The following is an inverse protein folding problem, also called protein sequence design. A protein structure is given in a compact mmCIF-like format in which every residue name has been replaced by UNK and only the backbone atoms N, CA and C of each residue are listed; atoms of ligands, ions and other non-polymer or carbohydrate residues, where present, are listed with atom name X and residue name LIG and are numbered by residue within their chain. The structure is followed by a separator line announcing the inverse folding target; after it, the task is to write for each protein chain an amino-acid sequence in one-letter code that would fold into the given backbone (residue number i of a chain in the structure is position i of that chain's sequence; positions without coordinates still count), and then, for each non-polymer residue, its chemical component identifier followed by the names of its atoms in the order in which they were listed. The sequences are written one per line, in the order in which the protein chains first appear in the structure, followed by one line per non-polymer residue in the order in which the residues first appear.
data_IF_972702822619
#
_entry.id   IF_972702822619
#
_cell.length_a   1.000
_cell.length_b   1.000
_cell.length_c   1.000
_cell.angle_alpha   90.00
_cell.angle_beta   90.00
_cell.angle_gamma   90.00
#
_symmetry.space_group_name_H-M   'P 1'
#
loop_
_entity.id
_entity.type
_entity.pdbx_description
1 polymer ?
#
# COMPACT_ATOMS: atom_id res chain seq x y z
N UNK A 1 49.96 1.78 -58.30
CA UNK A 1 49.35 2.22 -57.10
C UNK A 1 48.26 2.54 -56.90
N UNK A 2 47.69 1.84 -56.70
CA UNK A 2 45.99 1.63 -56.13
C UNK A 2 45.55 1.54 -54.83
N UNK A 3 44.74 2.48 -54.22
CA UNK A 3 44.57 2.60 -53.09
C UNK A 3 43.78 1.32 -51.97
N UNK A 4 44.37 0.97 -50.97
CA UNK A 4 43.64 0.21 -49.92
C UNK A 4 42.40 0.25 -49.30
N UNK A 5 41.45 -0.44 -49.52
CA UNK A 5 40.77 -0.02 -49.21
C UNK A 5 40.30 -0.96 -47.47
N UNK A 6 39.57 0.21 -46.65
CA UNK A 6 40.00 -0.16 -45.01
C UNK A 6 38.78 -0.92 -44.79
N UNK A 7 38.88 -2.21 -44.42
CA UNK A 7 38.25 -2.90 -43.50
C UNK A 7 37.21 -2.55 -43.16
N UNK A 8 35.66 -3.23 -44.37
CA UNK A 8 34.63 -3.44 -43.41
C UNK A 8 34.73 -3.73 -41.95
N UNK A 9 33.55 -3.06 -41.18
CA UNK A 9 33.15 -3.27 -39.64
C UNK A 9 31.97 -4.86 -39.76
N UNK A 10 32.45 -5.57 -38.91
CA UNK A 10 32.04 -7.07 -38.57
C UNK A 10 31.05 -7.10 -38.24
N UNK A 11 29.84 -7.02 -39.01
CA UNK A 11 28.26 -7.53 -38.58
C UNK A 11 28.10 -8.24 -37.13
N UNK A 12 27.25 -7.38 -36.46
CA UNK A 12 26.77 -7.72 -35.18
C UNK A 12 26.25 -8.84 -34.96
N UNK A 13 26.77 -9.93 -34.37
CA UNK A 13 25.54 -11.03 -34.28
C UNK A 13 24.29 -11.37 -33.93
N UNK A 14 23.30 -11.51 -34.26
CA UNK A 14 22.31 -11.12 -33.91
C UNK A 14 21.63 -12.19 -32.34
N UNK A 15 21.61 -11.74 -31.43
CA UNK A 15 21.58 -12.82 -29.72
C UNK A 15 20.09 -13.60 -30.91
N UNK A 16 20.73 -14.92 -30.61
CA UNK A 16 20.04 -15.75 -31.33
C UNK A 16 18.23 -16.03 -30.35
N UNK A 17 17.57 -15.89 -31.31
CA UNK A 17 15.96 -16.03 -31.11
C UNK A 17 15.76 -17.24 -29.74
N UNK A 18 15.50 -16.16 -28.41
CA UNK A 18 15.46 -17.09 -27.38
C UNK A 18 14.18 -18.47 -27.67
N UNK A 19 14.76 -20.09 -27.56
CA UNK A 19 13.52 -21.16 -27.91
C UNK A 19 12.43 -21.00 -26.58
N UNK A 20 11.54 -21.63 -27.22
CA UNK A 20 10.08 -21.57 -26.55
C UNK A 20 10.43 -21.74 -25.10
N UNK A 21 10.04 -21.15 -23.67
CA UNK A 21 10.15 -21.26 -22.68
C UNK A 21 9.16 -22.43 -22.58
N UNK A 22 9.96 -23.81 -22.26
CA UNK A 22 9.67 -25.02 -21.96
C UNK A 22 8.47 -25.24 -20.95
N UNK A 23 7.08 -25.41 -21.48
CA UNK A 23 6.00 -25.33 -20.59
C UNK A 23 6.28 -26.35 -19.56
N UNK A 24 5.94 -25.69 -18.58
CA UNK A 24 6.04 -26.40 -17.26
C UNK A 24 5.10 -27.65 -17.31
N UNK A 25 5.86 -28.70 -16.89
CA UNK A 25 4.95 -30.25 -16.90
C UNK A 25 4.37 -30.28 -15.61
N UNK A 26 2.83 -30.40 -15.51
CA UNK A 26 2.06 -30.07 -14.28
C UNK A 26 2.75 -31.53 -13.12
N UNK A 27 3.28 -32.33 -13.88
CA UNK A 27 3.53 -33.19 -13.13
C UNK A 27 4.71 -33.26 -12.33
N UNK A 28 5.43 -32.05 -12.67
CA UNK A 28 6.88 -31.99 -11.65
C UNK A 28 6.68 -31.53 -10.56
N UNK A 29 7.51 -32.34 -9.21
CA UNK A 29 7.07 -32.04 -8.37
C UNK A 29 7.22 -30.28 -7.77
N UNK A 30 7.17 -29.86 -6.88
CA UNK A 30 7.43 -27.98 -6.67
C UNK A 30 8.75 -28.46 -5.90
N UNK A 31 9.52 -27.66 -6.47
CA UNK A 31 10.64 -27.27 -5.96
C UNK A 31 10.73 -27.13 -4.55
N UNK A 32 11.23 -28.20 -3.33
CA UNK A 32 11.21 -27.96 -2.36
C UNK A 32 11.77 -26.66 -1.78
N UNK A 33 12.46 -25.38 -2.41
CA UNK A 33 12.79 -24.67 -1.70
C UNK A 33 11.54 -23.32 -2.45
N UNK A 34 10.51 -23.68 -3.15
CA UNK A 34 9.49 -22.81 -3.17
C UNK A 34 8.50 -23.06 -2.07
N UNK A 35 8.12 -22.04 -1.40
CA UNK A 35 7.32 -21.92 -0.15
C UNK A 35 6.11 -22.28 -0.63
N UNK A 36 5.55 -23.32 0.19
CA UNK A 36 4.00 -23.82 -0.01
C UNK A 36 3.14 -22.47 -0.39
N UNK A 37 2.44 -22.65 -1.76
CA UNK A 37 0.92 -22.13 -1.76
C UNK A 37 0.02 -22.26 -1.21
N UNK A 38 -0.65 -20.71 -1.11
CA UNK A 38 -1.89 -21.05 0.22
C UNK A 38 -2.84 -21.13 -1.05
N UNK A 39 -3.67 -21.82 -0.34
CA UNK A 39 -5.13 -22.25 -1.07
C UNK A 39 -6.07 -21.32 -1.42
N UNK A 40 -7.10 -21.98 -2.50
CA UNK A 40 -8.17 -20.66 -2.58
C UNK A 40 -9.05 -20.31 -1.41
N UNK A 41 -9.30 -21.34 -0.63
CA UNK A 41 -10.46 -21.16 0.39
C UNK A 41 -9.13 -20.41 1.74
N UNK A 42 -8.26 -20.64 1.99
CA UNK A 42 -7.37 -20.29 2.80
C UNK A 42 -6.97 -18.38 2.36
N UNK A 43 -6.46 -18.26 1.08
CA UNK A 43 -6.66 -17.20 0.52
C UNK A 43 -7.51 -15.94 0.73
N UNK A 44 -8.81 -16.34 0.20
CA UNK A 44 -10.49 -16.00 0.25
C UNK A 44 -10.46 -15.87 1.92
N UNK A 45 -10.47 -16.66 2.72
CA UNK A 45 -10.47 -16.42 4.54
C UNK A 45 -9.88 -15.45 4.96
N UNK A 46 -8.09 -15.37 4.59
CA UNK A 46 -7.38 -14.58 5.02
C UNK A 46 -8.06 -13.16 4.13
N UNK A 47 -8.07 -12.97 3.03
CA UNK A 47 -9.07 -11.91 2.36
C UNK A 47 -10.25 -11.30 2.87
N UNK A 48 -10.85 -11.47 3.13
CA UNK A 48 -12.23 -11.97 3.77
C UNK A 48 -12.08 -11.41 5.54
N UNK A 49 -11.43 -11.77 6.20
CA UNK A 49 -11.26 -11.22 7.43
C UNK A 49 -10.42 -9.92 7.38
N UNK A 50 -9.58 -9.94 6.91
CA UNK A 50 -8.89 -8.64 6.84
C UNK A 50 -9.42 -7.51 6.36
N UNK A 51 -10.54 -7.59 5.28
CA UNK A 51 -11.30 -6.33 4.66
C UNK A 51 -12.30 -6.41 5.93
N UNK A 52 -13.62 -7.32 6.19
CA UNK A 52 -14.20 -7.26 7.17
C UNK A 52 -13.74 -6.30 8.76
N UNK A 53 -12.55 -6.99 9.35
CA UNK A 53 -11.38 -6.53 10.11
C UNK A 53 -11.87 -4.56 10.23
N UNK A 54 -10.81 -4.56 8.81
CA UNK A 54 -10.30 -3.38 8.45
C UNK A 54 -11.90 -2.49 8.24
N UNK A 55 -12.64 -2.80 7.33
CA UNK A 55 -14.21 -1.68 7.29
C UNK A 55 -14.92 -1.93 8.80
N UNK A 56 -14.68 -2.95 9.61
CA UNK A 56 -15.45 -2.49 10.83
C UNK A 56 -14.65 -1.74 11.89
N UNK A 57 -13.27 -1.23 11.79
CA UNK A 57 -12.11 -0.63 12.66
C UNK A 57 -12.57 0.79 11.49
N UNK A 58 -12.69 0.85 10.47
CA UNK A 58 -12.75 1.89 9.44
C UNK A 58 -13.84 3.01 10.11
N UNK A 59 -15.05 1.90 10.05
CA UNK A 59 -16.71 2.38 10.21
C UNK A 59 -16.83 3.27 11.87
N UNK A 60 -16.11 2.25 12.65
CA UNK A 60 -15.72 2.80 13.77
C UNK A 60 -15.06 3.91 14.19
N UNK A 61 -13.44 3.97 13.64
CA UNK A 61 -12.96 4.96 14.07
C UNK A 61 -12.97 6.34 13.36
N UNK A 62 -13.51 6.55 12.29
CA UNK A 62 -14.02 7.63 11.36
C UNK A 62 -15.16 8.59 11.64
N UNK A 63 -16.35 7.18 12.78
CA UNK A 63 -17.39 8.51 13.27
C UNK A 63 -17.13 9.74 13.58
N UNK A 64 -17.79 10.93 13.37
CA UNK A 64 -17.83 12.13 13.38
C UNK A 64 -17.36 12.25 15.14
N UNK A 65 -18.16 11.35 16.01
CA UNK A 65 -18.35 11.49 17.06
C UNK A 65 -17.25 11.19 17.52
N UNK A 66 -16.09 10.46 17.01
CA UNK A 66 -15.02 10.01 17.61
C UNK A 66 -13.91 11.17 16.95
N UNK A 67 -13.76 11.61 16.19
CA UNK A 67 -13.03 12.58 15.74
C UNK A 67 -12.09 13.11 16.74
N UNK A 68 -10.56 13.30 16.71
CA UNK A 68 -10.28 13.91 17.29
C UNK A 68 -9.37 12.85 18.85
N UNK A 69 -10.21 11.68 19.05
CA UNK A 69 -9.86 11.20 20.19
C UNK A 69 -9.00 9.93 19.85
N UNK A 70 -8.19 9.71 21.47
CA UNK A 70 -7.61 8.50 21.17
C UNK A 70 -7.58 7.21 20.53
N UNK A 71 -9.22 7.29 20.76
CA UNK A 71 -9.92 5.64 20.24
C UNK A 71 -9.95 5.58 18.98
N UNK A 72 -9.64 6.73 18.28
CA UNK A 72 -9.87 6.90 16.88
C UNK A 72 -8.33 6.30 16.31
N UNK A 73 -7.16 6.47 16.71
CA UNK A 73 -6.07 5.87 16.14
C UNK A 73 -5.86 4.54 17.24
N UNK A 74 -6.52 4.37 18.54
CA UNK A 74 -6.39 3.32 18.99
C UNK A 74 -6.76 1.74 18.48
N UNK A 75 -7.67 2.23 18.18
CA UNK A 75 -8.77 0.89 17.33
C UNK A 75 -7.50 0.77 16.00
N UNK A 76 -7.27 1.04 15.24
CA UNK A 76 -6.93 0.80 14.12
C UNK A 76 -5.24 -0.09 14.39
N UNK A 77 -4.74 0.62 15.38
CA UNK A 77 -3.47 0.47 16.02
C UNK A 77 -3.50 -1.29 16.39
N UNK A 78 -5.20 -1.35 17.63
CA UNK A 78 -4.85 -2.34 18.14
C UNK A 78 -5.06 -3.66 16.67
N UNK A 79 -6.16 -3.33 15.78
CA UNK A 79 -6.35 -4.09 14.72
C UNK A 79 -5.04 -4.70 13.99
N UNK A 80 -4.46 -3.77 13.60
CA UNK A 80 -3.21 -4.03 12.69
C UNK A 80 -2.11 -3.97 13.42
N UNK A 81 -1.96 -4.37 14.95
CA UNK A 81 -1.03 -4.82 15.84
C UNK A 81 -1.37 -6.35 15.67
N UNK A 82 -2.49 -7.02 16.09
CA UNK A 82 -2.99 -8.30 15.77
C UNK A 82 -2.92 -8.95 14.41
N UNK A 83 -3.22 -8.24 13.62
CA UNK A 83 -3.29 -8.79 12.15
C UNK A 83 -1.46 -8.81 11.88
N UNK A 84 -0.47 -8.05 12.32
CA UNK A 84 0.60 -8.08 11.60
C UNK A 84 1.77 -9.33 12.47
N UNK A 85 1.17 -9.35 13.67
CA UNK A 85 2.10 -10.47 14.45
C UNK A 85 1.29 -11.54 13.57
N UNK A 86 -0.06 -11.71 13.54
CA UNK A 86 -0.39 -12.68 12.51
C UNK A 86 0.23 -13.16 11.20
N UNK A 87 0.30 -11.99 10.57
CA UNK A 87 1.58 -12.01 9.11
C UNK A 87 2.59 -12.34 9.41
N UNK A 88 3.62 -11.55 10.05
CA UNK A 88 4.93 -12.07 10.97
C UNK A 88 5.26 -13.72 11.12
N UNK A 89 4.11 -14.33 11.91
CA UNK A 89 3.52 -15.59 11.83
C UNK A 89 3.37 -16.52 10.88
N UNK A 90 3.07 -16.26 10.17
CA UNK A 90 2.52 -16.78 8.61
C UNK A 90 3.57 -16.72 8.19
N UNK A 91 4.47 -15.81 7.36
CA UNK A 91 5.81 -15.12 6.66
C UNK A 91 6.85 -16.19 7.53
N UNK A 92 7.12 -16.60 8.60
CA UNK A 92 7.95 -17.29 9.53
C UNK A 92 7.57 -18.62 9.08
N UNK A 93 6.49 -19.36 9.47
CA UNK A 93 6.14 -20.57 9.20
C UNK A 93 6.43 -21.14 7.53
N UNK A 94 6.18 -20.53 6.69
CA UNK A 94 6.43 -19.93 5.09
C UNK A 94 8.09 -20.26 5.04
N UNK A 95 8.50 -19.68 5.72
CA UNK A 95 9.97 -19.84 5.09
C UNK A 95 10.51 -18.26 4.78
N UNK A 96 9.13 -17.49 4.37
CA UNK A 96 9.66 -15.86 3.89
C UNK A 96 10.13 -14.99 4.61
N UNK A 97 9.93 -15.08 5.74
CA UNK A 97 10.32 -13.42 6.54
C UNK A 97 11.13 -12.76 6.45
N UNK A 98 12.65 -13.55 6.20
CA UNK A 98 13.66 -13.07 6.44
C UNK A 98 13.81 -12.39 4.73
N UNK A 99 13.02 -12.96 3.59
CA UNK A 99 13.07 -12.65 1.90
C UNK A 99 12.35 -11.22 2.23
N UNK A 100 10.97 -11.49 2.75
CA UNK A 100 10.44 -10.36 3.12
C UNK A 100 10.60 -9.01 3.48
N UNK A 101 11.61 -9.08 4.98
CA UNK A 101 11.86 -8.05 5.72
C UNK A 101 13.19 -7.66 5.58
N UNK A 102 14.11 -8.50 5.27
CA UNK A 102 15.56 -8.21 5.20
C UNK A 102 15.83 -6.59 4.18
N UNK A 103 16.22 -5.57 4.94
CA UNK A 103 16.29 -4.54 4.34
C UNK A 103 17.62 -4.56 3.45
N UNK A 104 17.73 -3.86 2.15
CA UNK A 104 19.29 -3.58 1.45
C UNK A 104 19.11 -2.09 1.46
N UNK A 105 20.70 -2.07 0.91
CA UNK A 105 20.86 -0.35 0.52
C UNK A 105 19.46 -0.04 -0.63
N UNK A 106 19.36 0.85 -0.21
CA UNK A 106 18.22 2.48 -0.96
C UNK A 106 17.02 1.97 -0.80
N UNK A 107 16.75 0.63 0.54
CA UNK A 107 15.10 0.19 0.34
C UNK A 107 14.69 2.18 0.61
N UNK A 108 14.91 2.35 2.11
CA UNK A 108 14.54 3.74 2.50
C UNK A 108 14.61 5.34 1.70
N UNK A 109 15.47 4.89 0.71
CA UNK A 109 15.72 6.26 -0.45
C UNK A 109 14.72 5.89 -1.43
N UNK A 110 14.29 4.46 -1.53
CA UNK A 110 13.39 4.20 -2.93
C UNK A 110 11.94 5.08 -2.14
N UNK A 111 11.99 4.17 -0.51
CA UNK A 111 10.68 4.56 -0.01
C UNK A 111 10.49 5.81 0.04
N UNK A 112 11.35 6.50 0.40
CA UNK A 112 10.97 8.41 0.70
C UNK A 112 10.63 9.23 -0.43
N UNK A 113 11.24 8.49 -2.14
CA UNK A 113 10.87 8.93 -3.46
C UNK A 113 9.64 8.46 -3.53
N UNK A 114 8.77 7.72 -3.58
CA UNK A 114 7.79 7.15 -4.19
C UNK A 114 6.97 7.67 -2.67
N UNK A 115 7.08 8.06 -1.18
CA UNK A 115 5.84 8.85 -0.46
C UNK A 115 6.03 10.43 -1.25
N UNK A 116 7.42 10.95 -1.47
CA UNK A 116 7.19 12.37 -1.84
C UNK A 116 6.47 12.64 -3.17
N UNK A 117 6.36 11.58 -3.94
CA UNK A 117 5.58 11.38 -4.96
C UNK A 117 4.57 11.44 -5.03
N UNK A 118 3.68 10.27 -3.75
CA UNK A 118 2.25 10.77 -4.19
C UNK A 118 1.96 11.25 -2.82
N UNK A 119 2.83 12.02 -2.07
CA UNK A 119 2.35 13.62 -1.72
C UNK A 119 2.56 14.45 -2.41
N UNK A 120 3.15 14.85 -3.24
CA UNK A 120 2.91 15.83 -4.67
C UNK A 120 1.78 15.21 -5.35
N UNK A 121 1.48 14.12 -5.56
CA UNK A 121 -0.10 13.73 -6.06
C UNK A 121 -1.23 14.07 -5.43
N UNK A 122 -0.96 13.89 -4.03
CA UNK A 122 -2.11 13.73 -3.27
C UNK A 122 -2.53 15.58 -2.64
N UNK A 123 -1.43 16.56 -3.09
CA UNK A 123 -1.60 18.20 -3.08
C UNK A 123 -1.89 18.72 -4.64
N UNK A 124 -1.80 18.03 -5.78
CA UNK A 124 -2.34 18.00 -7.17
C UNK A 124 -3.22 17.63 -6.91
N UNK A 125 -4.17 16.74 -6.65
CA UNK A 125 -5.42 16.32 -6.35
C UNK A 125 -6.15 17.01 -5.46
N UNK A 126 -6.00 17.25 -4.81
CA UNK A 126 -6.74 18.24 -3.60
C UNK A 126 -6.51 19.99 -4.20
N UNK A 127 -5.41 20.35 -4.90
CA UNK A 127 -5.66 22.01 -5.82
C UNK A 127 -6.54 21.76 -6.89
N UNK A 128 -7.02 20.33 -7.47
CA UNK A 128 -7.96 20.50 -8.23
C UNK A 128 -9.20 19.61 -8.21
N UNK A 129 -9.20 18.64 -7.10
CA UNK A 129 -10.62 18.55 -6.96
C UNK A 129 -11.22 19.14 -5.59
N UNK A 130 -10.35 19.89 -4.42
CA UNK A 130 -11.19 20.56 -3.65
C UNK A 130 -10.31 21.74 -3.46
N UNK A 131 -10.38 22.73 -4.36
CA UNK A 131 -9.75 24.02 -3.97
C UNK A 131 -10.93 24.57 -3.20
N UNK A 132 -10.02 25.51 -2.46
CA UNK A 132 -10.65 26.52 -1.63
C UNK A 132 -11.73 27.09 -2.08
N UNK A 133 -13.12 27.27 -0.81
CA UNK A 133 -14.13 28.01 -1.45
C UNK A 133 -15.04 27.36 -1.73
N UNK A 134 -14.66 25.83 -2.37
CA UNK A 134 -15.78 25.08 -3.32
C UNK A 134 -16.29 23.96 -2.09
N UNK A 135 -17.41 23.56 -2.15
CA UNK A 135 -18.31 22.59 -1.12
C UNK A 135 -17.30 21.65 -1.10
N UNK A 136 -16.45 20.91 -2.43
CA UNK A 136 -15.62 19.90 -1.85
C UNK A 136 -13.82 20.08 -0.87
N UNK A 137 -14.40 21.74 -0.61
CA UNK A 137 -13.09 21.66 0.59
C UNK A 137 -13.49 21.19 1.79
N UNK A 138 -14.95 20.71 2.19
CA UNK A 138 -15.22 19.97 3.36
C UNK A 138 -14.52 18.08 3.48
N UNK A 139 -14.64 17.94 1.90
CA UNK A 139 -14.08 16.41 2.02
C UNK A 139 -12.53 16.36 2.67
N UNK A 140 -11.71 17.58 2.71
CA UNK A 140 -10.35 17.30 3.30
C UNK A 140 -10.70 17.78 4.47
N UNK A 141 -11.55 18.74 4.73
CA UNK A 141 -11.66 19.75 6.21
C UNK A 141 -12.15 18.43 7.31
N UNK A 142 -13.18 17.56 6.83
CA UNK A 142 -13.66 16.17 7.43
C UNK A 142 -12.37 15.12 7.74
N UNK A 143 -11.16 14.98 6.97
CA UNK A 143 -10.18 14.39 6.97
C UNK A 143 -9.58 14.51 8.13
N UNK A 144 -9.38 16.39 8.15
CA UNK A 144 -8.24 16.46 9.43
C UNK A 144 -9.34 16.48 10.83
N UNK A 145 -10.27 17.11 10.78
CA UNK A 145 -11.42 16.84 12.16
C UNK A 145 -10.99 15.32 12.59
N UNK A 146 -11.06 14.57 12.05
CA UNK A 146 -10.68 12.94 12.52
C UNK A 146 -9.26 13.30 13.35
N UNK A 147 -8.43 13.83 12.76
CA UNK A 147 -6.78 13.95 13.51
C UNK A 147 -6.97 14.85 14.53
N UNK A 148 -7.89 15.40 14.62
CA UNK A 148 -7.90 16.69 15.74
C UNK A 148 -7.11 17.70 15.48
N UNK A 149 -6.66 19.22 16.76
CA UNK A 149 -6.41 20.30 16.40
C UNK A 149 -5.08 20.06 15.59
N UNK A 150 -4.85 20.75 14.08
CA UNK A 150 -3.71 21.04 13.48
C UNK A 150 -2.94 21.77 14.62
N UNK A 151 -3.28 22.65 15.10
CA UNK A 151 -2.78 23.62 16.20
C UNK A 151 -1.63 23.29 17.19
N UNK A 152 -2.12 21.84 17.41
CA UNK A 152 -1.84 21.17 19.16
C UNK A 152 -0.18 20.50 19.00
N UNK A 153 -0.12 21.31 19.78
CA UNK A 153 1.93 20.49 20.29
C UNK A 153 1.74 18.85 20.23
N UNK A 154 0.44 18.25 20.79
CA UNK A 154 0.98 17.20 20.73
C UNK A 154 0.63 16.25 18.97
N UNK A 155 0.25 17.11 18.35
CA UNK A 155 0.28 16.44 16.93
C UNK A 155 1.66 15.69 16.40
N UNK A 156 2.56 15.99 16.81
CA UNK A 156 3.95 15.27 16.78
C UNK A 156 3.48 13.29 16.80
N UNK A 157 2.61 12.97 18.15
CA UNK A 157 2.58 11.93 18.83
C UNK A 157 1.41 11.21 17.85
N UNK A 158 0.54 12.34 16.98
CA UNK A 158 -0.24 12.14 16.72
C UNK A 158 -0.06 11.30 14.75
N UNK A 159 1.07 11.93 14.59
CA UNK A 159 2.54 11.66 13.63
C UNK A 159 2.88 10.77 13.86
N UNK A 160 3.54 10.70 14.56
CA UNK A 160 4.35 9.14 14.75
C UNK A 160 3.35 7.99 15.62
N UNK A 161 2.02 7.68 15.71
CA UNK A 161 1.03 7.05 15.98
C UNK A 161 -0.14 6.84 14.42
N UNK A 162 0.33 7.61 13.81
CA UNK A 162 0.04 6.90 11.95
C UNK A 162 0.93 6.57 11.18
N UNK A 163 2.40 7.17 11.54
CA UNK A 163 3.51 6.44 11.08
C UNK A 163 3.42 4.73 11.59
N UNK A 164 3.48 4.42 12.62
CA UNK A 164 3.42 3.05 13.12
C UNK A 164 2.29 2.68 12.62
N UNK A 165 1.21 2.98 12.92
CA UNK A 165 -0.36 2.11 11.90
C UNK A 165 -0.10 1.50 10.24
N UNK A 166 0.40 2.80 9.57
CA UNK A 166 0.61 2.52 8.43
C UNK A 166 1.63 1.74 7.59
N UNK A 167 2.65 1.34 8.69
CA UNK A 167 3.73 0.27 8.84
C UNK A 167 3.06 -0.80 9.01
N UNK A 168 2.09 -0.98 10.12
CA UNK A 168 1.49 -2.41 10.49
C UNK A 168 0.71 -2.71 9.29
N UNK A 169 -0.56 -1.40 8.51
CA UNK A 169 -0.87 -2.11 7.52
C UNK A 169 -0.10 -2.63 6.35
N UNK A 170 1.10 -1.99 5.69
CA UNK A 170 1.67 -2.34 5.25
C UNK A 170 1.86 -4.33 5.00
N UNK A 171 2.34 -4.34 6.40
CA UNK A 171 3.00 -5.76 7.05
C UNK A 171 1.58 -6.73 6.61
N UNK A 172 0.46 -6.02 6.60
CA UNK A 172 -1.00 -6.90 6.66
C UNK A 172 -1.19 -7.10 5.12
N UNK A 173 -1.23 -5.93 4.61
CA UNK A 173 -1.99 -5.56 2.68
C UNK A 173 -0.92 -6.78 2.34
N UNK A 174 0.31 -6.48 2.37
CA UNK A 174 1.73 -6.99 1.55
C UNK A 174 2.07 -7.94 1.56
N UNK A 175 2.47 -8.47 3.31
CA UNK A 175 3.32 -9.25 3.91
C UNK A 175 2.05 -10.40 3.90
N UNK A 176 0.80 -10.17 4.19
CA UNK A 176 -0.41 -11.38 4.17
C UNK A 176 -1.08 -11.61 3.00
N UNK A 177 -1.70 -10.16 3.05
CA UNK A 177 -3.41 -10.42 2.15
C UNK A 177 -2.46 -10.56 0.23
N UNK A 178 -1.69 -9.81 0.32
CA UNK A 178 -1.15 -9.74 -1.34
C UNK A 178 -0.70 -11.38 -1.56
N UNK A 179 0.40 -11.38 -0.48
CA UNK A 179 1.20 -13.01 -0.51
C UNK A 179 0.08 -14.08 -0.69
N UNK A 180 -1.06 -14.32 -0.12
CA UNK A 180 -1.95 -15.30 0.33
C UNK A 180 -2.68 -15.10 -1.41
N UNK A 181 -2.93 -14.52 -1.79
CA UNK A 181 -3.62 -14.03 -3.16
C UNK A 181 -2.96 -14.77 -4.03
N UNK A 182 -1.42 -14.22 -4.24
CA UNK A 182 -0.29 -15.19 -5.15
C UNK A 182 -0.48 -16.52 -5.40
N UNK A 183 -0.34 -17.48 -4.24
CA UNK A 183 -1.00 -18.83 -4.84
C UNK A 183 -1.94 -19.25 -5.52
N UNK A 184 -3.47 -18.55 -5.06
CA UNK A 184 -4.27 -19.25 -6.06
C UNK A 184 -4.16 -18.00 -7.08
N UNK A 185 -3.90 -17.15 -7.91
CA UNK A 185 -3.93 -16.55 -8.50
C UNK A 185 -3.35 -15.72 -9.48
N UNK A 186 -1.69 -15.63 -9.14
CA UNK A 186 -0.55 -15.54 -9.82
C UNK A 186 -0.07 -13.71 -9.09
N UNK A 187 0.75 -13.45 -9.20
CA UNK A 187 1.22 -12.40 -8.91
C UNK A 187 0.64 -10.72 -9.08
N UNK A 188 0.43 -10.71 -10.69
CA UNK A 188 -0.42 -9.60 -10.42
C UNK A 188 -1.76 -9.45 -10.65
N UNK A 189 -2.72 -10.51 -10.51
CA UNK A 189 -4.03 -10.48 -10.30
C UNK A 189 -3.76 -9.81 -8.61
N UNK A 190 -3.34 -11.06 -8.06
CA UNK A 190 -3.11 -10.82 -6.63
C UNK A 190 -2.55 -9.24 -5.99
N UNK A 191 -1.95 -8.71 -6.70
CA UNK A 191 -1.37 -6.99 -6.50
C UNK A 191 -2.83 -6.58 -6.71
N UNK A 192 -3.33 -6.47 -8.41
CA UNK A 192 -4.47 -5.68 -8.51
C UNK A 192 -5.49 -5.97 -7.14
N UNK A 193 -5.98 -7.09 -7.31
CA UNK A 193 -6.99 -7.51 -5.73
C UNK A 193 -6.97 -7.27 -4.60
N UNK A 194 -5.14 -7.03 -4.11
CA UNK A 194 -5.31 -6.96 -2.72
C UNK A 194 -5.42 -5.44 -2.68
N UNK A 195 -5.03 -4.53 -4.07
CA UNK A 195 -5.10 -3.30 -3.90
C UNK A 195 -6.45 -2.49 -3.93
N UNK A 196 -7.65 -3.46 -4.38
CA UNK A 196 -8.81 -3.23 -4.41
C UNK A 196 -9.70 -3.40 -2.98
N UNK A 197 -8.91 -4.32 -3.12
CA UNK A 197 -9.78 -4.78 -1.38
C UNK A 197 -9.47 -4.19 -0.01
N UNK A 198 -7.82 -3.32 -0.43
CA UNK A 198 -7.87 -2.42 0.37
C UNK A 198 -8.61 -1.06 0.54
N UNK A 199 -8.67 -0.31 -0.72
CA UNK A 199 -10.12 0.51 -1.46
C UNK A 199 -11.16 -0.13 -0.32
N UNK A 200 -11.74 -1.18 -0.67
CA UNK A 200 -12.97 -1.73 -0.53
C UNK A 200 -13.42 -1.69 1.20
N UNK A 201 -12.02 -2.20 1.91
CA UNK A 201 -12.47 -2.06 3.28
C UNK A 201 -12.57 -0.71 3.75
N UNK A 202 -12.08 0.69 3.21
CA UNK A 202 -12.38 1.74 3.79
C UNK A 202 -13.89 2.54 3.14
N UNK A 203 -14.67 1.59 2.24
CA UNK A 203 -15.93 2.08 2.07
C UNK A 203 -16.75 2.76 2.95
N UNK A 204 -16.80 2.45 4.21
CA UNK A 204 -17.44 3.47 5.68
C UNK A 204 -17.18 4.50 5.63
N UNK A 205 -16.09 5.05 4.89
CA UNK A 205 -15.62 6.43 5.20
C UNK A 205 -16.22 7.12 4.14
N UNK A 206 -16.66 6.71 3.09
CA UNK A 206 -17.46 7.90 2.00
C UNK A 206 -19.01 8.29 2.45
N UNK A 207 -19.29 7.64 3.65
CA UNK A 207 -20.43 8.10 3.63
C UNK A 207 -20.81 8.48 5.64
N UNK A 208 -19.65 8.47 6.18
CA UNK A 208 -19.07 8.67 7.58
C UNK A 208 -18.49 10.58 7.81
N UNK A 209 -17.56 10.16 6.56
CA UNK A 209 -16.83 11.67 5.92
C UNK A 209 -17.50 12.78 5.16
N UNK A 210 -19.08 12.10 4.49
CA UNK A 210 -19.86 12.93 3.62
C UNK A 210 -20.00 13.97 4.45
N UNK A 211 -20.60 14.93 3.18
CA UNK A 211 -20.98 16.48 3.53
C UNK A 211 -22.26 16.41 3.50
N UNK A 212 -23.14 17.74 4.22
CA UNK A 212 -24.54 18.22 3.32
C UNK A 212 -24.44 18.01 2.07
N UNK A 213 -23.84 19.44 2.14
CA UNK A 213 -23.17 19.90 0.58
C UNK A 213 -22.54 19.61 -0.66
N UNK A 214 -21.58 18.41 -0.57
CA UNK A 214 -20.38 18.04 -1.01
C UNK A 214 -20.89 16.72 -1.58
N UNK A 215 -22.01 16.11 -0.72
CA UNK A 215 -22.31 14.63 -1.08
C UNK A 215 -21.29 13.61 -0.30
N UNK A 216 -21.28 12.58 -0.45
CA UNK A 216 -20.30 11.21 0.13
C UNK A 216 -18.67 12.10 -0.13
N UNK A 217 -18.15 11.28 0.26
CA UNK A 217 -16.65 11.55 0.61
C UNK A 217 -15.50 10.78 -0.42
N UNK A 218 -14.96 11.24 -1.26
CA UNK A 218 -14.65 10.06 -2.10
C UNK A 218 -12.97 9.60 -1.23
N UNK A 219 -12.32 10.27 -0.52
CA UNK A 219 -10.67 11.14 -1.03
C UNK A 219 -10.03 9.59 -0.31
N UNK A 220 -10.52 8.75 0.85
CA UNK A 220 -9.40 8.04 1.37
C UNK A 220 -9.50 6.51 0.78
N UNK A 221 -11.05 6.43 0.34
CA UNK A 221 -11.51 5.40 -0.61
C UNK A 221 -10.45 5.29 -1.93
N UNK A 222 -10.42 6.55 -2.37
CA UNK A 222 -9.44 6.59 -3.67
C UNK A 222 -7.92 6.89 -3.47
N UNK A 223 -7.80 7.69 -2.78
CA UNK A 223 -6.27 7.71 -2.25
C UNK A 223 -5.73 6.07 -1.70
N UNK A 224 -7.00 5.40 -0.76
CA UNK A 224 -6.23 4.14 -0.70
C UNK A 224 -6.12 3.07 -1.99
N UNK A 225 -7.20 2.90 -3.07
CA UNK A 225 -6.76 2.72 -4.46
C UNK A 225 -5.13 3.21 -5.27
N UNK A 226 -5.42 4.32 -5.01
CA UNK A 226 -4.17 4.63 -5.81
C UNK A 226 -2.96 4.77 -5.15
N UNK A 227 -2.45 5.03 -4.08
CA UNK A 227 -1.44 4.77 -3.01
C UNK A 227 -1.37 3.16 -3.43
N UNK A 228 -2.38 2.36 -3.02
CA UNK A 228 -2.23 1.06 -2.77
C UNK A 228 -1.83 0.34 -4.07
N UNK A 229 -1.85 0.73 -5.18
CA UNK A 229 -1.64 0.30 -6.43
C UNK A 229 0.22 0.72 -6.75
N UNK A 230 -0.07 1.70 -6.30
CA UNK A 230 1.78 2.38 -5.88
C UNK A 230 2.95 1.13 -4.95
N UNK A 231 2.49 1.02 -3.71
CA UNK A 231 3.15 0.07 -2.78
C UNK A 231 2.76 -1.11 -2.50
N UNK A 232 1.58 -1.69 -3.57
CA UNK A 232 2.12 -2.95 -4.05
C UNK A 232 2.68 -3.46 -5.34
N UNK A 233 2.87 -2.54 -6.18
CA UNK A 233 4.14 -2.64 -7.66
C UNK A 233 5.17 -2.59 -6.84
N UNK A 234 5.65 -1.53 -5.77
CA UNK A 234 7.24 -1.60 -5.23
C UNK A 234 7.12 -3.05 -4.49
N UNK A 235 6.18 -3.56 -3.87
CA UNK A 235 6.87 -5.24 -3.64
C UNK A 235 6.72 -6.61 -4.54
N UNK A 236 5.12 -6.03 -5.59
CA UNK A 236 5.62 -7.19 -6.35
C UNK A 236 6.79 -6.73 -7.42
N UNK A 237 7.38 -5.72 -7.61
CA UNK A 237 8.94 -5.47 -8.41
C UNK A 237 9.70 -5.87 -7.29
N UNK A 238 10.26 -5.47 -6.18
CA UNK A 238 10.91 -6.12 -4.95
C UNK A 238 11.07 -6.99 -4.31
N UNK A 239 9.92 -7.65 -4.12
CA UNK A 239 10.21 -9.02 -3.16
C UNK A 239 9.53 -8.81 -2.12
N UNK A 240 9.95 -7.17 -1.69
CA UNK A 240 10.50 -6.82 -0.17
C UNK A 240 9.20 -5.93 0.35
N UNK A 241 9.30 -5.95 1.63
CA UNK A 241 8.46 -5.44 2.52
C UNK A 241 9.08 -3.38 3.17
N UNK A 242 10.50 -4.02 3.25
CA UNK A 242 10.99 -2.41 4.10
C UNK A 242 10.42 -0.93 3.21
N UNK A 243 10.95 -0.65 1.77
CA UNK A 243 10.55 0.13 0.96
C UNK A 243 9.30 0.90 1.01
N UNK A 244 8.57 -0.24 0.80
CA UNK A 244 7.05 -0.38 0.91
C UNK A 244 6.16 0.70 2.33
N UNK A 245 6.50 -0.74 3.19
CA UNK A 245 6.45 -0.19 4.73
C UNK A 245 6.61 1.22 4.97
N UNK A 246 7.75 1.87 4.20
CA UNK A 246 8.26 3.16 4.41
C UNK A 246 7.85 4.29 3.62
N UNK A 247 7.30 3.65 2.61
CA UNK A 247 7.08 5.26 1.34
C UNK A 247 5.42 4.81 2.08
N UNK A 248 4.63 4.21 2.92
CA UNK A 248 3.21 4.27 3.43
C UNK A 248 3.23 5.02 4.61
N UNK A 249 4.43 5.15 5.26
CA UNK A 249 4.44 5.20 6.90
C UNK A 249 4.79 6.79 6.84
N UNK A 250 5.82 6.98 5.58
CA UNK A 250 6.52 8.02 5.99
C UNK A 250 5.45 9.25 5.28
N UNK A 251 4.65 8.54 4.22
CA UNK A 251 3.72 9.37 3.62
C UNK A 251 2.86 9.97 4.46
N UNK A 252 2.10 8.94 5.16
CA UNK A 252 0.70 9.08 6.50
C UNK A 252 1.41 10.26 7.32
N UNK A 253 2.23 10.03 7.77
CA UNK A 253 2.93 11.12 8.30
C UNK A 253 3.19 12.02 8.31
N UNK A 254 3.59 12.01 6.98
CA UNK A 254 3.70 13.73 6.07
C UNK A 254 2.48 14.57 5.98
N UNK A 255 1.39 13.81 5.98
CA UNK A 255 0.28 13.94 5.96
C UNK A 255 -0.68 14.83 6.86
N UNK A 256 -0.35 14.22 8.15
CA UNK A 256 -0.52 14.65 9.05
C UNK A 256 0.19 15.80 9.48
N UNK A 257 1.80 15.75 9.45
CA UNK A 257 2.79 16.78 9.64
C UNK A 257 2.78 17.84 9.59
N UNK A 258 2.37 17.97 7.80
CA UNK A 258 2.53 18.78 6.68
C UNK A 258 1.21 18.51 5.97
N UNK A 259 0.15 19.30 6.83
CA UNK A 259 -1.14 19.45 6.12
C UNK A 259 -1.28 20.21 5.00
N UNK A 260 -1.94 19.30 3.95
CA UNK A 260 -1.83 20.05 2.52
C UNK A 260 -3.19 21.02 2.10
N UNK A 261 -4.28 21.03 3.35
CA UNK A 261 -5.17 22.05 3.78
C UNK A 261 -4.81 22.48 5.40
N UNK A 262 -5.16 24.02 5.29
CA UNK A 262 -5.03 24.52 6.38
C UNK A 262 -6.09 25.40 6.15
N UNK A 263 -6.89 25.85 7.34
CA UNK A 263 -7.74 26.98 7.43
C UNK A 263 -7.21 28.42 7.27
#
# INVERSE_FOLDING_TARGET
MTPDDPGAPASPAVPGAAGPVPALDPRDPPDPREPPRASRREAALIAAAAVAGTALVAAFAFDPARGGSSAMLAAPGALYTVLAVFALAWLRRRGELRAALRPRSGDLARGAFVAAALYGLAMAVQLTLAPRGSPREAWILRLYLQLGDPSADARVFVGAAVFVIAALEEVVWRGLVMRALEGPLGPTAAWLLSSALFAAAHLPTLFLLGDPFAGPNPLLVAAGLGCSLVWGRVVHRTGRLPPAIFAHAFFSWAIVSFPIWRP
#
